data_IF_154905497355
#
_entry.id   IF_154905497355
#
_cell.length_a   1.000
_cell.length_b   1.000
_cell.length_c   1.000
_cell.angle_alpha   90.00
_cell.angle_beta   90.00
_cell.angle_gamma   90.00
#
_symmetry.space_group_name_H-M   'P 1'
#
loop_
_entity.id
_entity.type
_entity.pdbx_description
1 polymer ?
#
# COMPACT_ATOMS: atom_id res chain seq x y z
N UNK A 1 8.12 6.57 10.36
CA UNK A 1 7.80 5.71 9.58
C UNK A 1 7.54 4.52 10.81
N UNK A 2 6.67 3.37 10.51
CA UNK A 2 5.78 2.35 11.42
C UNK A 2 4.61 3.41 11.46
N UNK A 3 4.52 4.26 11.42
CA UNK A 3 2.54 5.06 11.68
C UNK A 3 1.95 4.51 11.50
N UNK A 4 0.29 4.36 11.41
CA UNK A 4 -0.40 3.37 10.33
C UNK A 4 -0.92 4.90 9.60
N UNK A 5 -1.41 4.19 8.37
CA UNK A 5 -1.94 5.44 7.20
C UNK A 5 -3.17 4.07 6.88
N UNK A 6 -4.13 5.25 6.34
CA UNK A 6 -5.39 4.81 6.41
C UNK A 6 -5.67 5.70 4.85
N UNK A 7 -6.42 5.06 3.82
CA UNK A 7 -6.94 5.78 2.73
C UNK A 7 -7.53 5.08 1.21
N UNK A 8 -8.36 5.77 0.94
CA UNK A 8 -9.19 5.32 -0.63
C UNK A 8 -8.32 5.58 -1.35
N UNK A 9 -9.03 4.29 -2.20
CA UNK A 9 -7.96 4.29 -3.83
C UNK A 9 -8.53 5.33 -4.63
N UNK A 10 -7.71 6.45 -5.11
CA UNK A 10 -7.89 7.06 -5.99
C UNK A 10 -8.00 6.52 -7.81
N UNK A 11 -6.43 6.23 -7.88
CA UNK A 11 -6.32 5.45 -9.12
C UNK A 11 -5.56 4.23 -8.90
N UNK A 12 -5.47 3.48 -10.07
CA UNK A 12 -4.91 2.14 -10.02
C UNK A 12 -4.37 1.78 -11.04
N UNK A 13 -2.90 1.19 -11.00
CA UNK A 13 -2.03 0.86 -11.86
C UNK A 13 -1.86 -0.82 -12.21
N UNK A 14 -0.95 -1.24 -13.25
CA UNK A 14 -0.80 -2.25 -12.84
C UNK A 14 0.12 -2.88 -11.81
N UNK A 15 0.95 -1.68 -11.40
CA UNK A 15 1.95 -2.34 -10.58
C UNK A 15 1.97 -1.12 -8.95
N UNK A 16 0.48 -0.81 -9.19
CA UNK A 16 0.62 -0.19 -7.22
C UNK A 16 -1.13 0.78 -8.01
N UNK A 17 -1.26 1.37 -6.64
CA UNK A 17 -2.45 2.39 -6.47
C UNK A 17 -1.62 3.48 -5.69
N UNK A 18 -2.54 4.60 -6.13
CA UNK A 18 -2.56 5.48 -5.26
C UNK A 18 -3.94 5.95 -3.91
N UNK A 19 -3.58 6.38 -3.15
CA UNK A 19 -4.09 6.31 -1.79
C UNK A 19 -4.65 8.12 -1.59
N UNK A 20 -5.66 7.87 -1.68
CA UNK A 20 -6.02 9.75 -1.18
C UNK A 20 -6.18 9.49 0.66
N UNK A 21 -5.21 10.35 1.42
CA UNK A 21 -5.19 9.49 2.88
C UNK A 21 -6.23 10.20 3.56
N UNK A 22 -6.68 9.66 4.80
CA UNK A 22 -7.41 10.05 5.43
C UNK A 22 -7.18 11.74 6.40
N UNK A 23 -5.72 11.33 7.28
CA UNK A 23 -4.83 11.84 8.02
C UNK A 23 -4.53 13.19 7.28
N UNK A 24 -4.07 12.85 5.89
CA UNK A 24 -3.29 13.53 5.02
C UNK A 24 -3.35 14.04 3.72
N UNK A 25 -4.84 15.13 4.03
CA UNK A 25 -5.39 15.31 2.69
C UNK A 25 -4.63 16.01 1.83
N UNK A 26 -4.48 15.93 0.64
CA UNK A 26 -3.96 16.34 -0.45
C UNK A 26 -2.17 15.50 -0.22
N UNK A 27 -1.68 14.67 0.38
CA UNK A 27 -0.21 13.78 -0.07
C UNK A 27 -0.68 12.61 -0.42
N UNK A 28 -0.15 11.98 -1.50
CA UNK A 28 -0.30 10.80 -2.18
C UNK A 28 0.12 9.73 -1.62
N UNK A 29 -0.65 8.78 -1.14
CA UNK A 29 -0.36 7.58 -0.57
C UNK A 29 -0.06 6.91 -1.61
N UNK A 30 0.94 5.64 -1.72
CA UNK A 30 1.01 4.85 -2.77
C UNK A 30 1.81 3.40 -2.31
N UNK A 31 0.46 2.22 -2.73
CA UNK A 31 1.28 1.09 -2.72
C UNK A 31 1.37 0.62 -3.39
N UNK A 32 2.71 0.11 -3.93
CA UNK A 32 2.80 -0.89 -5.18
C UNK A 32 3.07 -2.45 -5.20
N UNK A 33 2.86 -3.37 -5.91
CA UNK A 33 2.62 -4.52 -5.94
C UNK A 33 3.07 -5.18 -4.77
N UNK A 34 4.58 -4.97 -4.89
CA UNK A 34 5.31 -6.00 -3.63
C UNK A 34 5.36 -5.48 -1.67
N UNK A 35 4.17 -4.09 -1.86
CA UNK A 35 4.27 -3.59 -0.77
C UNK A 35 2.52 -4.24 -0.21
N UNK A 36 2.26 -4.76 -0.97
CA UNK A 36 0.46 -4.93 -0.91
C UNK A 36 0.84 -6.58 -0.81
N UNK A 37 1.04 -7.42 0.55
CA UNK A 37 0.54 -8.46 0.90
C UNK A 37 -0.40 -8.53 2.33
N UNK A 38 -1.69 -8.53 1.99
CA UNK A 38 -2.63 -8.64 3.21
C UNK A 38 -3.17 -9.63 3.95
N UNK A 39 -2.92 -10.71 3.14
CA UNK A 39 -3.02 -11.96 4.15
C UNK A 39 -1.60 -12.78 4.05
N UNK A 40 -0.88 -12.18 3.78
CA UNK A 40 0.33 -12.67 4.27
C UNK A 40 1.12 -13.56 3.46
N UNK A 41 0.50 -13.79 1.71
CA UNK A 41 0.83 -15.44 1.23
C UNK A 41 1.72 -15.07 0.11
N UNK A 42 2.39 -13.37 -0.13
CA UNK A 42 3.18 -13.12 -1.04
C UNK A 42 4.38 -13.98 -1.32
N UNK A 43 5.01 -14.61 0.29
CA UNK A 43 6.23 -15.51 -0.18
C UNK A 43 5.95 -16.93 -0.64
N UNK A 44 4.47 -17.46 -0.56
CA UNK A 44 3.89 -18.65 -0.65
C UNK A 44 3.78 -18.84 -2.07
N UNK A 45 4.56 -20.23 -2.39
CA UNK A 45 5.31 -19.99 -4.13
C UNK A 45 3.55 -20.50 -4.74
N UNK A 46 2.87 -21.59 -3.99
CA UNK A 46 1.48 -22.10 -4.36
C UNK A 46 0.41 -20.67 -4.37
N UNK A 47 0.55 -19.95 -3.38
CA UNK A 47 -0.73 -18.99 -2.98
C UNK A 47 -0.87 -18.10 -4.82
N UNK A 48 -2.29 -18.11 -4.97
CA UNK A 48 -2.92 -17.09 -6.12
C UNK A 48 -2.07 -16.01 -5.55
N UNK A 49 -1.84 -14.96 -6.82
CA UNK A 49 -1.20 -13.44 -7.08
C UNK A 49 -2.81 -12.73 -5.77
N UNK A 50 -2.23 -11.89 -5.24
CA UNK A 50 -3.20 -10.96 -4.47
C UNK A 50 -3.46 -9.83 -5.32
N UNK A 51 -4.90 -9.84 -6.04
CA UNK A 51 -4.78 -8.62 -6.37
C UNK A 51 -5.21 -7.31 -5.83
N UNK A 52 -4.20 -6.22 -6.58
CA UNK A 52 -4.65 -4.98 -5.63
C UNK A 52 -5.86 -4.45 -5.94
N UNK A 53 -6.29 -3.41 -4.73
CA UNK A 53 -7.14 -3.14 -4.42
C UNK A 53 -7.89 -2.41 -5.48
N UNK A 54 -9.35 -2.31 -5.94
CA UNK A 54 -10.20 -1.41 -6.58
C UNK A 54 -10.39 -0.04 -6.38
N UNK A 55 -10.57 1.03 -7.51
CA UNK A 55 -11.15 2.14 -7.08
C UNK A 55 -11.96 2.51 -6.13
N UNK A 56 -11.68 3.50 -5.69
CA UNK A 56 -12.38 3.34 -4.21
C UNK A 56 -12.61 2.92 -3.07
N UNK A 57 -12.29 1.76 -2.90
CA UNK A 57 -11.80 0.66 -1.94
C UNK A 57 -10.91 1.51 -0.49
N UNK A 58 -10.99 0.95 0.26
CA UNK A 58 -9.84 1.32 1.62
C UNK A 58 -9.24 0.51 2.08
N UNK A 59 -7.75 1.40 1.89
CA UNK A 59 -6.37 0.39 2.33
C UNK A 59 -6.04 0.91 3.59
N UNK A 60 -5.93 -0.10 4.55
CA UNK A 60 -4.63 0.38 5.75
C UNK A 60 -3.79 -0.32 5.79
N UNK A 61 -2.43 0.17 6.14
CA UNK A 61 -1.35 0.00 6.59
C UNK A 61 -0.20 0.77 7.20
N UNK A 62 0.59 0.53 7.08
CA UNK A 62 2.02 1.21 7.58
C UNK A 62 2.90 1.69 6.77
N UNK A 63 2.72 3.38 6.98
CA UNK A 63 4.00 3.82 6.48
C UNK A 63 5.45 3.41 6.09
N UNK A 64 5.97 3.05 5.12
CA UNK A 64 7.36 2.32 4.90
C UNK A 64 8.02 3.56 4.58
N UNK A 65 7.92 4.53 3.74
CA UNK A 65 9.05 5.59 3.40
C UNK A 65 8.15 6.85 2.91
N UNK A 66 8.58 8.16 3.46
CA UNK A 66 8.46 9.46 3.25
C UNK A 66 9.16 9.89 1.56
N UNK A 67 9.20 10.41 0.48
CA UNK A 67 9.54 11.19 -0.48
C UNK A 67 9.36 12.58 -0.67
N UNK A 68 9.82 13.25 0.48
CA UNK A 68 9.78 14.41 0.51
C UNK A 68 9.53 15.61 -0.61
N UNK A 69 10.37 15.37 -1.51
CA UNK A 69 10.30 16.20 -3.09
C UNK A 69 9.16 16.01 -3.60
N UNK A 70 7.97 14.96 -3.80
CA UNK A 70 6.85 14.84 -4.60
C UNK A 70 5.69 14.46 -3.70
N UNK A 71 6.02 15.17 -2.28
CA UNK A 71 4.85 14.49 -1.37
C UNK A 71 4.35 13.46 -2.02
N UNK A 72 4.65 12.37 -1.76
CA UNK A 72 4.56 10.95 -1.38
C UNK A 72 5.09 10.26 -0.28
N UNK A 73 3.57 9.18 -0.43
CA UNK A 73 4.10 8.57 1.01
C UNK A 73 4.38 6.58 0.77
N UNK A 74 4.95 6.40 0.49
CA UNK A 74 4.98 4.88 0.46
C UNK A 74 4.25 3.99 1.46
N UNK A 75 3.07 3.35 1.44
CA UNK A 75 2.47 2.17 2.55
C UNK A 75 2.86 0.89 2.08
N UNK A 76 3.02 -0.24 3.42
CA UNK A 76 2.27 -1.39 3.18
C UNK A 76 1.62 -2.46 3.66
N UNK A 77 1.13 -2.88 3.38
CA UNK A 77 -0.52 -3.48 3.31
C UNK A 77 0.13 -4.65 4.26
N UNK A 78 0.05 -5.45 5.23
CA UNK A 78 0.58 -6.71 5.88
C UNK A 78 1.97 -6.82 5.97
N UNK A 79 2.28 -8.19 6.40
CA UNK A 79 3.71 -8.63 6.69
C UNK A 79 4.45 -8.23 5.92
N UNK A 80 5.99 -8.15 5.83
CA UNK A 80 6.80 -7.38 4.72
C UNK A 80 7.70 -9.14 4.92
N UNK A 81 7.72 -9.46 3.21
CA UNK A 81 8.56 -10.14 2.80
C UNK A 81 9.30 -10.90 3.71
N UNK A 82 10.39 -10.06 3.90
CA UNK A 82 11.49 -10.72 4.89
C UNK A 82 11.48 -11.05 5.94
N UNK A 83 10.18 -11.22 6.80
CA UNK A 83 10.30 -11.41 8.43
C UNK A 83 8.96 -13.04 8.25
N UNK A 84 9.96 -13.74 7.04
CA UNK A 84 9.67 -14.98 6.82
C UNK A 84 10.72 -16.31 8.05
#
# INVERSE_FOLDING_TARGET
MGSAARGKVKDRFPFGVFLDLDDAPGVNGFVDLLSYNPDGTINAPEAPPVPLPEVGETVAGTVAMHVDRDRQIRIRVGAPFWES
#
